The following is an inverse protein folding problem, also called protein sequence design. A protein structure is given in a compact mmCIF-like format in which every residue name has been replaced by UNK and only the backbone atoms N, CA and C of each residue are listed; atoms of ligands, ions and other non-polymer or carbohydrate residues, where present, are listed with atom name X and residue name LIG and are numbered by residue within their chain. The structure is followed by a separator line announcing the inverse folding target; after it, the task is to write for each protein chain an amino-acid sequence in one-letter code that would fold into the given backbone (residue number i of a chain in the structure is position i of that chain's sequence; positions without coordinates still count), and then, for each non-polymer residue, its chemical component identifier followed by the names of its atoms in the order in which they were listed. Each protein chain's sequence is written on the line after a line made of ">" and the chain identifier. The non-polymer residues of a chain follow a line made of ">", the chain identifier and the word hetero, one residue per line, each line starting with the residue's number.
data_IF_256944790597
#
_entry.id   IF_256944790597
#
_cell.length_a   1.000
_cell.length_b   1.000
_cell.length_c   1.000
_cell.angle_alpha   90.00
_cell.angle_beta   90.00
_cell.angle_gamma   90.00
#
_symmetry.space_group_name_H-M   'P 1'
#
loop_
_entity.id
_entity.type
_entity.pdbx_description
1 polymer ?
#
# COMPACT_ATOMS: atom_id res chain seq x y z
N UNK A 1 17.89 1.56 8.87
CA UNK A 1 17.32 0.97 7.45
C UNK A 1 16.08 0.63 7.04
N UNK A 2 15.35 1.29 6.28
CA UNK A 2 13.69 0.54 6.40
C UNK A 2 13.69 -0.18 6.18
N UNK A 3 12.45 -1.36 6.43
CA UNK A 3 12.45 -2.89 6.29
C UNK A 3 11.07 -2.65 5.47
N UNK A 4 10.46 -4.08 5.27
CA UNK A 4 9.20 -4.06 4.88
C UNK A 4 8.02 -3.87 5.86
N UNK A 5 8.40 -4.70 7.39
CA UNK A 5 7.50 -4.05 8.15
C UNK A 5 7.51 -3.24 8.85
N UNK A 6 8.52 -2.47 8.80
CA UNK A 6 8.07 -0.59 8.84
C UNK A 6 6.90 -0.17 7.98
N UNK A 7 7.06 -0.29 6.64
CA UNK A 7 6.94 -0.07 5.63
C UNK A 7 5.03 -0.50 6.13
N UNK A 8 4.79 -1.67 6.08
CA UNK A 8 3.12 -2.43 6.61
C UNK A 8 2.99 -1.64 7.87
N UNK A 9 3.91 -1.22 8.66
CA UNK A 9 3.34 -0.43 10.50
C UNK A 9 2.41 0.96 9.79
N UNK A 10 3.62 1.81 8.90
CA UNK A 10 3.43 3.37 8.51
C UNK A 10 1.64 3.09 7.94
N UNK A 11 1.44 2.27 7.02
CA UNK A 11 0.30 2.04 6.05
C UNK A 11 -0.61 2.06 7.25
N UNK A 12 -0.69 0.87 7.62
CA UNK A 12 -1.50 -0.11 8.41
C UNK A 12 -2.29 1.85 9.67
N UNK A 13 -0.77 2.63 9.85
CA UNK A 13 -1.48 3.73 11.28
C UNK A 13 -1.84 4.33 10.53
N UNK A 14 -1.68 5.13 9.16
CA UNK A 14 -2.02 5.87 8.64
C UNK A 14 -3.67 5.19 8.18
N UNK A 15 -3.77 4.35 7.87
CA UNK A 15 -5.23 4.14 7.03
C UNK A 15 -5.56 2.68 7.75
N UNK A 16 -6.52 3.10 8.97
CA UNK A 16 -7.22 2.18 10.03
C UNK A 16 -7.77 1.44 9.51
N UNK A 17 -7.82 0.01 9.53
CA UNK A 17 -8.65 -1.25 8.93
C UNK A 17 -8.09 -1.57 7.95
N UNK A 18 -6.95 -1.39 7.28
CA UNK A 18 -6.35 -1.76 5.98
C UNK A 18 -5.78 -2.76 5.85
N UNK A 19 -5.73 -3.72 4.96
CA UNK A 19 -4.89 -5.45 5.47
C UNK A 19 -3.60 -4.62 4.59
N UNK A 20 -2.58 -5.01 4.92
CA UNK A 20 -1.27 -4.52 4.68
C UNK A 20 -0.32 -5.91 4.24
N UNK A 21 0.53 -5.78 3.08
CA UNK A 21 1.47 -7.13 2.76
C UNK A 21 2.30 -6.44 2.33
N UNK A 22 3.70 -6.41 2.96
CA UNK A 22 4.79 -5.34 2.07
C UNK A 22 5.77 -6.78 2.21
N UNK A 23 6.79 -6.69 0.67
CA UNK A 23 7.82 -7.54 0.65
C UNK A 23 8.56 -6.68 -0.10
N UNK A 24 10.02 -6.78 0.31
CA UNK A 24 11.13 -6.10 -0.30
C UNK A 24 12.52 -6.52 0.11
N UNK A 25 13.77 -5.87 -0.47
CA UNK A 25 14.82 -6.36 0.02
C UNK A 25 15.50 -5.39 0.93
N UNK A 26 14.75 -3.93 1.04
CA UNK A 26 15.68 -3.24 1.59
C UNK A 26 15.35 -2.15 0.87
N UNK A 27 15.92 -2.06 -0.65
CA UNK A 27 15.58 -1.21 -2.00
C UNK A 27 14.43 -1.25 -2.24
N UNK A 28 13.96 -2.10 -3.36
CA UNK A 28 12.73 -2.10 -3.22
C UNK A 28 11.51 -2.82 -2.93
N UNK A 29 10.60 -2.29 -2.76
CA UNK A 29 9.26 -3.06 -2.20
C UNK A 29 8.34 -3.19 -2.32
N UNK A 30 7.38 -4.07 -2.30
CA UNK A 30 5.98 -4.37 -3.05
C UNK A 30 5.17 -4.29 -1.98
N UNK A 31 4.20 -3.82 -2.45
CA UNK A 31 3.08 -3.66 -1.31
C UNK A 31 1.87 -4.40 -1.85
N UNK A 32 0.64 -5.01 -1.26
CA UNK A 32 -0.32 -5.18 -1.29
C UNK A 32 -1.08 -4.70 -0.13
N UNK A 33 -2.16 -3.81 -0.92
CA UNK A 33 -2.96 -2.72 0.30
C UNK A 33 -4.12 -3.08 -0.44
N UNK A 34 -5.25 -3.60 0.93
CA UNK A 34 -6.57 -3.51 1.16
C UNK A 34 -7.02 -2.90 2.03
N UNK A 35 -8.19 -1.66 1.13
CA UNK A 35 -9.02 -0.99 1.85
C UNK A 35 -10.05 -0.30 1.41
N UNK A 36 -11.31 -0.33 2.08
CA UNK A 36 -12.53 0.47 1.93
C UNK A 36 -12.57 1.54 1.65
N UNK A 37 -11.13 2.27 1.57
CA UNK A 37 -10.81 3.79 1.77
C UNK A 37 -10.52 4.19 -0.02
N UNK A 38 -10.10 3.10 -0.79
CA UNK A 38 -10.28 2.92 -2.16
C UNK A 38 -11.23 2.78 -3.07
N UNK A 39 -12.73 2.59 -2.18
CA UNK A 39 -13.80 2.69 -3.22
C UNK A 39 -14.11 4.26 -3.70
N UNK A 40 -14.42 4.03 -5.00
CA UNK A 40 -14.93 5.05 -5.82
C UNK A 40 -13.51 5.62 -6.45
N UNK A 41 -12.24 5.15 -5.97
CA UNK A 41 -11.02 5.89 -6.44
C UNK A 41 -10.02 5.54 -7.74
N UNK A 42 -9.74 6.22 -8.50
CA UNK A 42 -8.52 5.73 -9.56
C UNK A 42 -7.59 5.21 -8.52
N UNK A 43 -6.98 4.40 -10.10
CA UNK A 43 -5.50 4.06 -9.16
C UNK A 43 -4.59 5.10 -9.11
N UNK A 44 -4.33 6.02 -9.74
CA UNK A 44 -3.84 7.16 -9.60
C UNK A 44 -3.89 7.90 -7.76
N UNK A 45 -5.56 8.35 -7.56
CA UNK A 45 -6.33 8.74 -6.53
C UNK A 45 -5.59 7.24 -5.21
N UNK A 46 -5.82 6.26 -5.44
CA UNK A 46 -5.34 5.51 -4.36
C UNK A 46 -3.48 5.70 -3.80
N UNK A 47 -3.06 5.75 -5.17
CA UNK A 47 -1.52 5.62 -4.80
C UNK A 47 -1.11 6.92 -4.16
N UNK A 48 -1.49 8.18 -4.63
CA UNK A 48 -1.61 9.85 -3.80
C UNK A 48 -1.69 9.45 -2.51
N UNK A 49 -3.08 8.81 -2.13
CA UNK A 49 -3.86 8.13 -0.86
C UNK A 49 -2.53 7.50 0.23
N UNK A 50 -1.96 6.50 -0.97
CA UNK A 50 -0.46 5.62 0.47
C UNK A 50 0.49 6.92 -0.18
N UNK A 51 0.79 7.47 -0.52
CA UNK A 51 1.76 8.61 -0.50
C UNK A 51 1.25 9.64 0.78
N UNK A 52 0.53 9.90 0.72
CA UNK A 52 0.01 11.13 1.87
C UNK A 52 0.31 10.35 2.81
N UNK A 53 0.20 9.55 3.01
CA UNK A 53 0.21 8.48 4.39
C UNK A 53 1.42 7.69 4.91
N UNK A 54 2.61 7.65 3.95
CA UNK A 54 3.86 7.40 4.04
C UNK A 54 4.42 8.83 4.34
N UNK A 55 3.96 10.02 3.49
CA UNK A 55 4.21 11.33 3.90
C UNK A 55 6.05 11.26 3.77
N UNK A 56 6.93 12.10 4.34
CA UNK A 56 8.42 12.24 4.33
C UNK A 56 9.09 11.28 4.22
N UNK A 57 8.66 9.68 4.58
CA UNK A 57 9.39 8.54 4.82
C UNK A 57 9.59 8.36 3.33
N UNK A 58 8.23 8.39 2.23
CA UNK A 58 9.12 8.13 0.73
C UNK A 58 10.18 9.07 0.37
N UNK A 59 10.69 9.92 0.05
CA UNK A 59 11.83 10.49 -0.56
C UNK A 59 13.26 10.04 0.59
N UNK A 60 13.16 10.05 1.30
CA UNK A 60 13.93 9.70 2.46
C UNK A 60 14.17 8.22 2.95
N UNK A 61 13.36 7.38 2.95
CA UNK A 61 13.76 6.23 3.52
C UNK A 61 13.33 5.09 2.53
N UNK A 62 12.14 4.93 1.43
CA UNK A 62 11.79 4.24 0.60
C UNK A 62 11.97 4.55 -0.88
N UNK A 63 13.08 3.80 -1.15
CA UNK A 63 14.03 3.96 -2.64
C UNK A 63 13.24 3.45 -3.75
N UNK A 64 12.40 2.51 -4.01
CA UNK A 64 11.16 2.47 -5.03
C UNK A 64 10.46 1.85 -3.92
N UNK A 65 8.91 1.79 -4.66
CA UNK A 65 7.97 1.07 -3.74
C UNK A 65 6.91 0.76 -4.96
N UNK A 66 6.68 -0.13 -5.09
CA UNK A 66 5.31 -0.82 -5.95
C UNK A 66 4.27 -0.64 -5.20
N UNK A 67 3.19 -0.62 -5.43
CA UNK A 67 2.08 -0.98 -4.39
C UNK A 67 0.60 -1.14 -5.47
N UNK A 68 0.37 -2.14 -5.32
CA UNK A 68 -1.57 -2.94 -5.69
C UNK A 68 -2.53 -2.53 -4.41
N UNK A 69 -3.43 -1.64 -4.85
CA UNK A 69 -4.14 -0.95 -3.83
C UNK A 69 -5.51 -1.41 -4.51
N UNK A 70 -6.06 -2.26 -3.47
CA UNK A 70 -7.40 -2.63 -3.90
C UNK A 70 -8.75 -2.41 -2.71
N UNK A 71 -10.23 -2.54 -3.29
CA UNK A 71 -11.04 -2.54 -2.12
C UNK A 71 -11.15 -3.76 -1.74
N UNK A 72 -11.82 -4.19 -0.61
CA UNK A 72 -11.94 -5.54 -0.26
C UNK A 72 -12.71 -6.38 -1.04
N UNK A 73 -14.23 -5.14 -1.82
CA UNK A 73 -14.40 -6.38 -2.98
C UNK A 73 -13.39 -6.80 -4.45
N UNK A 74 -12.69 -5.57 -4.75
CA UNK A 74 -11.87 -6.21 -5.71
C UNK A 74 -10.91 -7.69 -5.36
N UNK A 75 -10.37 -7.81 -4.24
CA UNK A 75 -9.62 -8.34 -3.37
C UNK A 75 -10.55 -9.71 -3.44
N UNK A 76 -11.67 -9.79 -3.47
CA UNK A 76 -12.31 -11.44 -3.32
C UNK A 76 -12.60 -11.52 -4.53
N UNK A 77 -12.77 -10.70 -5.50
CA UNK A 77 -13.12 -11.16 -7.11
C UNK A 77 -11.76 -12.14 -7.51
N UNK A 78 -12.15 -13.31 -8.01
CA UNK A 78 -10.51 -13.59 -8.61
C UNK A 78 -9.97 -13.66 -9.78
N UNK A 79 -10.93 -12.51 -10.39
CA UNK A 79 -10.60 -12.19 -11.84
C UNK A 79 -9.64 -10.84 -11.50
N UNK A 80 -9.73 -9.71 -10.91
CA UNK A 80 -9.38 -8.50 -10.43
C UNK A 80 -8.49 -9.21 -9.16
N UNK A 81 -8.97 -8.98 -7.96
CA UNK A 81 -8.44 -8.48 -6.79
C UNK A 81 -6.87 -9.48 -6.47
N UNK A 82 -7.24 -11.10 -5.99
CA UNK A 82 -6.12 -11.62 -5.86
C UNK A 82 -5.99 -13.07 -7.00
N UNK A 83 -5.85 -12.83 -8.31
CA UNK A 83 -5.99 -13.50 -9.23
C UNK A 83 -4.11 -13.62 -9.58
#
# INVERSE_FOLDING_TARGET
>A
MTTSDDIKKWIETGLSGAKVDVTGDGRHFDAVIVSAEFQGKSAVQRHQLIYGVLGEKMPEEIHALSMRTVTPDEWNDPEIGNA
#
